data_IF_985996116544
#
_entry.id   IF_985996116544
#
_cell.length_a   1.000
_cell.length_b   1.000
_cell.length_c   1.000
_cell.angle_alpha   90.00
_cell.angle_beta   90.00
_cell.angle_gamma   90.00
#
_symmetry.space_group_name_H-M   'P 1'
#
loop_
_entity.id
_entity.type
_entity.pdbx_description
1 polymer ?
#
# COMPACT_ATOMS: atom_id res chain seq x y z
N UNK A 1 -62.72 -28.61 -75.19
CA UNK A 1 -61.82 -27.71 -74.82
C UNK A 1 -61.33 -27.86 -73.30
N UNK A 2 -60.83 -28.94 -72.65
CA UNK A 2 -60.96 -28.82 -71.27
C UNK A 2 -59.87 -28.36 -70.46
N UNK A 3 -60.27 -26.98 -69.90
CA UNK A 3 -59.19 -26.49 -68.97
C UNK A 3 -59.24 -26.98 -67.58
N UNK A 4 -58.03 -27.50 -67.51
CA UNK A 4 -57.26 -27.90 -66.37
C UNK A 4 -56.64 -26.97 -64.74
N UNK A 5 -57.32 -26.38 -64.21
CA UNK A 5 -56.93 -25.80 -63.07
C UNK A 5 -55.65 -26.69 -62.26
N UNK A 6 -54.25 -26.51 -61.82
CA UNK A 6 -53.42 -26.51 -61.06
C UNK A 6 -53.54 -25.63 -59.90
N UNK A 7 -53.68 -25.97 -58.55
CA UNK A 7 -53.91 -25.20 -57.58
C UNK A 7 -52.05 -25.49 -56.88
N UNK A 8 -51.60 -24.78 -57.18
CA UNK A 8 -50.33 -24.32 -56.00
C UNK A 8 -50.34 -23.86 -54.97
N UNK A 9 -50.21 -24.68 -54.23
CA UNK A 9 -50.61 -24.27 -52.45
C UNK A 9 -48.80 -24.21 -52.12
N UNK A 10 -48.57 -22.74 -52.09
CA UNK A 10 -47.44 -22.20 -51.86
C UNK A 10 -47.53 -22.41 -49.65
N UNK A 11 -46.19 -22.71 -49.97
CA UNK A 11 -45.67 -22.88 -48.43
C UNK A 11 -44.92 -21.72 -48.18
N UNK A 12 -45.61 -20.82 -47.70
CA UNK A 12 -44.89 -19.59 -46.86
C UNK A 12 -44.21 -20.05 -45.48
N UNK A 13 -42.54 -20.39 -45.83
CA UNK A 13 -41.84 -20.66 -44.89
C UNK A 13 -41.09 -19.24 -44.64
N UNK A 14 -42.09 -18.48 -43.13
CA UNK A 14 -41.72 -17.55 -42.18
C UNK A 14 -40.94 -17.98 -41.47
N UNK A 15 -39.67 -17.13 -42.19
CA UNK A 15 -38.10 -17.00 -41.48
C UNK A 15 -38.49 -16.43 -40.62
N UNK A 16 -38.92 -16.68 -39.25
CA UNK A 16 -38.39 -15.62 -38.26
C UNK A 16 -37.31 -15.21 -37.51
N UNK A 17 -37.20 -14.03 -38.36
CA UNK A 17 -35.68 -13.47 -37.45
C UNK A 17 -35.41 -13.35 -35.96
N UNK A 18 -35.27 -14.55 -35.60
CA UNK A 18 -34.74 -14.60 -34.36
C UNK A 18 -33.58 -13.37 -34.09
N UNK A 19 -33.87 -12.53 -33.25
CA UNK A 19 -33.26 -11.32 -32.94
C UNK A 19 -32.25 -12.23 -31.94
N UNK A 20 -30.99 -12.19 -31.53
CA UNK A 20 -30.33 -12.68 -30.21
C UNK A 20 -31.28 -11.77 -29.22
N UNK A 21 -31.78 -12.70 -28.58
CA UNK A 21 -32.37 -12.36 -27.50
C UNK A 21 -31.37 -12.41 -26.47
N UNK A 22 -31.05 -10.98 -25.79
CA UNK A 22 -29.87 -10.94 -24.57
C UNK A 22 -29.72 -12.23 -23.70
N UNK A 23 -28.81 -12.68 -23.37
CA UNK A 23 -29.44 -14.38 -22.49
C UNK A 23 -29.04 -13.98 -20.69
N UNK A 24 -30.41 -13.69 -20.43
CA UNK A 24 -30.40 -13.56 -18.83
C UNK A 24 -30.10 -12.22 -18.79
N UNK A 25 -31.03 -11.00 -19.42
CA UNK A 25 -30.42 -9.22 -18.75
C UNK A 25 -30.72 -8.98 -17.26
N UNK A 26 -31.89 -9.64 -17.21
CA UNK A 26 -31.88 -9.75 -15.60
C UNK A 26 -31.23 -10.80 -14.68
N UNK A 27 -30.26 -10.81 -15.05
CA UNK A 27 -29.59 -12.07 -14.40
C UNK A 27 -30.22 -13.57 -14.24
N UNK A 28 -29.78 -14.51 -13.40
CA UNK A 28 -29.99 -15.54 -12.88
C UNK A 28 -29.40 -16.13 -11.38
N UNK A 29 -30.42 -16.67 -10.41
CA UNK A 29 -30.25 -16.92 -9.02
C UNK A 29 -29.72 -18.63 -9.26
N UNK A 30 -29.42 -19.25 -9.15
CA UNK A 30 -28.81 -20.67 -8.65
C UNK A 30 -28.96 -21.02 -7.46
N UNK A 31 -30.02 -21.64 -6.76
CA UNK A 31 -30.26 -22.22 -5.40
C UNK A 31 -29.84 -23.43 -5.20
N UNK A 32 -29.93 -24.38 -6.19
CA UNK A 32 -30.09 -26.02 -6.72
C UNK A 32 -29.13 -26.22 -7.50
N UNK A 33 -28.24 -27.42 -7.28
CA UNK A 33 -27.42 -27.73 -8.00
C UNK A 33 -27.97 -28.38 -9.35
N UNK A 34 -29.41 -28.90 -9.19
CA UNK A 34 -30.32 -29.15 -11.05
C UNK A 34 -29.96 -28.07 -11.37
N UNK A 35 -30.33 -27.02 -11.00
CA UNK A 35 -30.44 -25.68 -11.64
C UNK A 35 -29.20 -25.57 -12.44
N UNK A 36 -28.00 -25.84 -11.91
CA UNK A 36 -27.06 -25.80 -12.59
C UNK A 36 -26.32 -26.80 -13.64
N UNK A 37 -26.89 -27.46 -13.33
CA UNK A 37 -26.60 -28.99 -14.37
C UNK A 37 -27.58 -29.24 -15.57
N UNK A 38 -28.45 -28.36 -15.41
CA UNK A 38 -29.38 -28.11 -16.14
C UNK A 38 -29.43 -26.77 -16.74
N UNK A 39 -28.84 -25.71 -16.71
CA UNK A 39 -28.30 -24.51 -17.25
C UNK A 39 -27.99 -24.88 -19.05
N UNK A 40 -27.82 -24.99 -19.34
CA UNK A 40 -27.98 -25.70 -20.84
C UNK A 40 -28.85 -26.55 -21.63
N UNK A 41 -29.56 -26.84 -20.98
CA UNK A 41 -30.94 -27.45 -20.85
C UNK A 41 -31.90 -26.40 -21.40
N UNK A 42 -31.96 -25.30 -19.85
CA UNK A 42 -33.33 -24.33 -19.54
C UNK A 42 -32.53 -22.98 -21.03
N UNK A 43 -31.04 -23.13 -21.13
CA UNK A 43 -30.72 -21.77 -21.82
C UNK A 43 -29.30 -21.74 -23.11
N UNK A 44 -30.05 -22.95 -24.01
CA UNK A 44 -29.05 -23.16 -25.02
C UNK A 44 -28.38 -22.28 -25.85
N UNK A 45 -26.90 -22.35 -25.73
CA UNK A 45 -25.75 -21.40 -26.05
C UNK A 45 -25.97 -20.20 -25.52
N UNK A 46 -26.37 -19.85 -24.33
CA UNK A 46 -26.00 -18.73 -23.32
C UNK A 46 -24.40 -19.33 -22.69
N UNK A 47 -23.62 -18.01 -23.73
CA UNK A 47 -22.52 -17.99 -23.15
C UNK A 47 -21.94 -16.75 -22.74
N UNK A 48 -22.88 -15.67 -22.56
CA UNK A 48 -22.73 -14.37 -21.88
C UNK A 48 -23.93 -13.70 -21.44
N UNK A 49 -24.09 -13.62 -19.94
CA UNK A 49 -25.25 -13.82 -18.64
C UNK A 49 -25.29 -12.21 -18.75
N UNK A 50 -26.17 -11.49 -19.28
CA UNK A 50 -26.08 -10.11 -19.54
C UNK A 50 -25.99 -9.37 -17.96
N UNK A 51 -27.24 -10.07 -17.01
CA UNK A 51 -27.46 -9.46 -15.43
C UNK A 51 -26.15 -9.96 -14.76
N UNK A 52 -27.38 -10.05 -13.28
CA UNK A 52 -26.40 -10.90 -12.21
C UNK A 52 -26.42 -12.49 -12.30
N UNK A 53 -25.72 -13.06 -11.55
CA UNK A 53 -25.58 -14.34 -11.20
C UNK A 53 -25.14 -14.62 -9.82
N UNK A 54 -26.24 -15.06 -9.03
CA UNK A 54 -26.08 -15.41 -7.54
C UNK A 54 -26.30 -17.04 -7.77
N UNK A 55 -25.16 -17.48 -6.96
CA UNK A 55 -24.95 -18.97 -6.63
C UNK A 55 -25.40 -18.93 -5.12
N UNK A 56 -26.42 -19.37 -4.83
CA UNK A 56 -26.21 -20.00 -3.43
C UNK A 56 -27.48 -20.91 -2.75
N UNK A 57 -26.68 -22.27 -2.48
CA UNK A 57 -27.35 -23.42 -2.63
C UNK A 57 -26.88 -24.20 -1.52
N UNK A 58 -27.23 -24.73 -0.76
CA UNK A 58 -26.12 -25.71 0.36
C UNK A 58 -26.45 -27.13 -0.30
N UNK A 59 -26.92 -27.59 -1.55
CA UNK A 59 -26.40 -28.79 -2.13
C UNK A 59 -25.91 -28.40 -3.42
N UNK A 60 -25.16 -27.48 -3.85
CA UNK A 60 -24.06 -27.34 -4.65
C UNK A 60 -22.64 -27.54 -4.79
N UNK A 61 -22.66 -28.52 -5.08
CA UNK A 61 -21.08 -29.33 -4.92
C UNK A 61 -20.60 -28.75 -6.33
N UNK A 62 -20.75 -28.45 -7.28
CA UNK A 62 -20.05 -28.60 -8.44
C UNK A 62 -20.71 -27.22 -9.37
N UNK A 63 -19.42 -27.14 -10.60
CA UNK A 63 -20.20 -25.72 -10.99
C UNK A 63 -20.01 -25.93 -12.70
N UNK A 64 -20.05 -27.33 -13.15
CA UNK A 64 -19.48 -27.87 -14.43
C UNK A 64 -20.63 -27.58 -15.43
N UNK A 65 -21.81 -27.50 -15.11
CA UNK A 65 -22.90 -26.98 -16.05
C UNK A 65 -22.56 -25.54 -16.48
N UNK A 66 -22.12 -25.06 -15.96
CA UNK A 66 -21.61 -23.35 -15.98
C UNK A 66 -20.15 -23.48 -17.03
N UNK A 67 -19.58 -23.74 -17.64
CA UNK A 67 -18.25 -24.33 -18.33
C UNK A 67 -18.15 -23.74 -19.53
N UNK A 68 -19.49 -23.11 -20.32
CA UNK A 68 -19.70 -22.61 -21.26
C UNK A 68 -19.96 -20.93 -21.09
N UNK A 69 -19.56 -20.50 -20.24
CA UNK A 69 -19.71 -18.81 -19.85
C UNK A 69 -18.39 -18.37 -19.74
N UNK A 70 -18.47 -17.15 -20.96
CA UNK A 70 -17.35 -16.55 -21.14
C UNK A 70 -17.07 -15.23 -20.32
N UNK A 71 -18.51 -14.42 -20.49
CA UNK A 71 -18.89 -13.44 -19.85
C UNK A 71 -20.21 -13.06 -18.71
N UNK A 72 -19.66 -12.45 -17.95
CA UNK A 72 -21.09 -11.95 -16.78
C UNK A 72 -20.79 -10.35 -16.91
N UNK A 73 -21.86 -10.06 -17.47
CA UNK A 73 -22.65 -8.02 -17.68
C UNK A 73 -22.23 -7.52 -16.32
N UNK A 74 -23.02 -8.28 -15.56
CA UNK A 74 -23.51 -7.70 -14.14
C UNK A 74 -22.31 -8.31 -12.95
N UNK A 75 -23.37 -8.53 -11.80
CA UNK A 75 -22.27 -9.61 -10.36
C UNK A 75 -22.15 -10.75 -10.76
N UNK A 76 -21.05 -11.32 -10.70
CA UNK A 76 -21.05 -13.04 -9.49
C UNK A 76 -21.02 -12.81 -8.05
N UNK A 77 -21.83 -13.61 -7.50
CA UNK A 77 -21.89 -13.96 -6.05
C UNK A 77 -22.03 -15.11 -6.24
N UNK A 78 -20.82 -16.02 -5.31
CA UNK A 78 -21.00 -17.45 -5.08
C UNK A 78 -20.70 -16.99 -3.47
N UNK A 79 -22.07 -17.74 -2.98
CA UNK A 79 -22.03 -17.45 -1.48
C UNK A 79 -23.21 -18.60 -1.41
N UNK A 80 -22.64 -19.11 0.60
CA UNK A 80 -23.61 -20.18 1.42
C UNK A 80 -23.62 -21.33 0.08
N UNK A 81 -22.50 -21.69 -0.13
CA UNK A 81 -22.77 -23.06 -0.96
C UNK A 81 -21.60 -23.55 0.15
N UNK A 82 -21.83 -24.83 1.02
CA UNK A 82 -21.63 -25.48 2.77
C UNK A 82 -20.65 -26.82 2.09
N UNK A 83 -20.99 -26.82 0.77
CA UNK A 83 -20.18 -28.13 -0.16
C UNK A 83 -19.43 -28.21 -1.37
N UNK A 84 -19.46 -26.60 -2.23
CA UNK A 84 -18.90 -26.40 -3.13
C UNK A 84 -17.18 -26.47 -2.71
N UNK A 85 -16.63 -27.01 -2.77
CA UNK A 85 -15.03 -27.38 -3.16
C UNK A 85 -14.27 -26.37 -4.14
N UNK A 86 -14.73 -26.11 -5.13
CA UNK A 86 -13.85 -25.72 -6.10
C UNK A 86 -14.88 -24.95 -6.72
N UNK A 87 -14.18 -24.58 -7.93
CA UNK A 87 -15.00 -23.49 -9.06
C UNK A 87 -14.79 -23.93 -10.35
N UNK A 88 -14.75 -24.99 -10.26
CA UNK A 88 -14.68 -25.84 -11.54
C UNK A 88 -15.78 -25.86 -12.23
N UNK A 89 -15.73 -24.99 -13.57
CA UNK A 89 -17.13 -25.36 -14.64
C UNK A 89 -17.14 -23.45 -14.34
N UNK A 90 -16.40 -22.32 -14.52
CA UNK A 90 -15.99 -21.17 -14.65
C UNK A 90 -14.96 -20.98 -15.02
N UNK A 91 -14.15 -22.01 -16.23
CA UNK A 91 -12.40 -21.48 -16.04
C UNK A 91 -12.34 -21.18 -17.77
N UNK A 92 -13.77 -21.01 -18.14
CA UNK A 92 -14.14 -20.08 -19.47
C UNK A 92 -14.30 -18.38 -19.05
N UNK A 93 -14.57 -17.90 -17.85
CA UNK A 93 -15.13 -16.60 -17.73
C UNK A 93 -13.38 -16.05 -17.67
N UNK A 94 -13.49 -14.62 -18.57
CA UNK A 94 -13.07 -14.00 -18.81
C UNK A 94 -12.92 -12.45 -18.49
N UNK A 95 -14.08 -11.98 -18.47
CA UNK A 95 -14.39 -10.93 -17.91
C UNK A 95 -16.01 -10.67 -16.77
N UNK A 96 -15.48 -9.81 -16.39
CA UNK A 96 -17.06 -9.46 -15.18
C UNK A 96 -16.88 -7.96 -15.57
N UNK A 97 -18.58 -7.70 -15.63
CA UNK A 97 -18.97 -6.36 -15.89
C UNK A 97 -18.99 -5.62 -14.29
N UNK A 98 -19.39 -6.03 -13.23
CA UNK A 98 -19.44 -5.61 -11.93
C UNK A 98 -18.58 -6.60 -11.36
N UNK A 99 -19.25 -6.67 -9.95
CA UNK A 99 -18.18 -7.47 -8.71
C UNK A 99 -18.50 -8.49 -8.82
N UNK A 100 -17.36 -9.10 -8.38
CA UNK A 100 -17.13 -10.06 -7.71
C UNK A 100 -17.01 -10.66 -6.07
N UNK A 101 -17.86 -11.74 -5.77
CA UNK A 101 -18.13 -11.65 -4.40
C UNK A 101 -18.23 -13.19 -3.79
N UNK A 102 -16.99 -13.78 -3.24
CA UNK A 102 -16.78 -15.24 -2.84
C UNK A 102 -16.36 -15.14 -1.52
N UNK A 103 -18.35 -15.96 -0.60
CA UNK A 103 -18.06 -16.01 0.77
C UNK A 103 -18.83 -16.97 1.29
N UNK A 104 -18.86 -17.38 2.69
CA UNK A 104 -19.65 -18.57 2.94
C UNK A 104 -19.53 -19.86 2.38
N UNK A 105 -18.55 -20.03 1.34
CA UNK A 105 -18.29 -21.28 0.92
C UNK A 105 -17.06 -22.20 1.87
N UNK A 106 -17.80 -22.92 2.93
CA UNK A 106 -17.36 -23.62 4.26
C UNK A 106 -15.97 -24.51 3.49
N UNK A 107 -16.10 -24.90 2.57
CA UNK A 107 -15.13 -26.29 2.02
C UNK A 107 -14.32 -25.95 0.68
N UNK A 108 -14.57 -24.54 0.16
CA UNK A 108 -13.63 -24.14 -0.88
C UNK A 108 -12.39 -23.91 -0.40
N UNK A 109 -11.44 -24.21 -1.14
CA UNK A 109 -9.66 -24.79 -0.62
C UNK A 109 -9.26 -23.87 -1.61
N UNK A 110 -9.26 -23.50 -2.47
CA UNK A 110 -8.85 -22.59 -3.80
C UNK A 110 -10.26 -21.63 -4.89
N UNK A 111 -9.56 -20.93 -5.47
CA UNK A 111 -10.12 -20.23 -6.23
C UNK A 111 -9.88 -21.20 -7.84
N UNK A 112 -9.51 -22.29 -8.25
CA UNK A 112 -9.57 -22.64 -9.40
C UNK A 112 -10.60 -23.01 -9.80
N UNK A 113 -10.67 -22.52 -10.84
CA UNK A 113 -12.03 -22.04 -12.18
C UNK A 113 -12.14 -20.89 -12.51
N UNK A 114 -11.03 -19.88 -11.82
CA UNK A 114 -11.03 -18.30 -12.26
C UNK A 114 -10.00 -18.07 -13.27
N UNK A 115 -8.79 -18.97 -13.69
CA UNK A 115 -8.16 -18.71 -13.77
C UNK A 115 -7.50 -17.87 -15.63
N UNK A 116 -8.72 -17.75 -16.14
CA UNK A 116 -8.85 -16.84 -17.39
C UNK A 116 -9.72 -15.10 -17.01
N UNK A 117 -10.30 -15.23 -15.76
CA UNK A 117 -10.52 -13.38 -15.30
C UNK A 117 -9.39 -13.09 -15.14
N UNK A 118 -9.61 -12.39 -16.19
CA UNK A 118 -8.34 -11.10 -17.05
C UNK A 118 -9.13 -9.60 -16.08
N UNK A 119 -10.42 -9.21 -16.08
CA UNK A 119 -11.03 -8.13 -15.46
C UNK A 119 -12.15 -8.20 -14.76
N UNK A 120 -12.08 -7.05 -13.74
CA UNK A 120 -13.52 -6.89 -12.47
C UNK A 120 -13.20 -5.43 -12.85
N UNK A 121 -14.66 -4.90 -13.57
CA UNK A 121 -15.22 -3.95 -13.79
C UNK A 121 -15.77 -3.03 -12.12
N UNK A 122 -15.96 -4.08 -11.28
CA UNK A 122 -16.14 -3.65 -10.19
C UNK A 122 -15.61 -4.14 -9.00
N UNK A 123 -16.17 -4.57 -7.60
CA UNK A 123 -15.38 -4.99 -6.54
C UNK A 123 -15.32 -6.16 -6.53
N UNK A 124 -13.84 -6.88 -5.95
CA UNK A 124 -13.63 -8.35 -5.57
C UNK A 124 -13.22 -7.99 -4.05
N UNK A 125 -14.51 -9.20 -3.49
CA UNK A 125 -14.66 -9.27 -2.13
C UNK A 125 -14.40 -10.92 -2.20
N UNK A 126 -14.08 -10.95 -1.09
CA UNK A 126 -13.31 -12.59 -1.12
C UNK A 126 -13.31 -13.02 0.77
N UNK A 127 -14.53 -13.33 0.88
CA UNK A 127 -15.00 -13.37 2.26
C UNK A 127 -15.62 -11.86 2.56
N UNK A 128 -16.18 -11.90 4.14
CA UNK A 128 -16.83 -10.72 4.23
C UNK A 128 -17.03 -11.22 6.07
N UNK A 129 -17.16 -9.89 6.81
CA UNK A 129 -17.88 -9.86 8.07
C UNK A 129 -19.36 -9.81 8.12
N UNK A 130 -20.07 -10.24 8.75
CA UNK A 130 -21.44 -10.12 8.49
C UNK A 130 -21.53 -9.48 9.91
N UNK A 131 -22.08 -8.36 10.12
CA UNK A 131 -22.64 -8.05 11.14
C UNK A 131 -24.00 -8.18 11.66
N UNK A 132 -23.56 -8.84 12.95
CA UNK A 132 -24.69 -9.52 13.59
C UNK A 132 -25.35 -10.35 14.16
N UNK A 133 -24.49 -11.29 13.21
CA UNK A 133 -24.22 -12.90 13.53
C UNK A 133 -23.19 -13.83 14.30
N UNK A 134 -23.06 -13.34 15.61
CA UNK A 134 -22.26 -14.05 16.64
C UNK A 134 -23.00 -15.57 16.63
N UNK A 135 -22.16 -16.37 16.38
CA UNK A 135 -20.59 -16.74 15.80
C UNK A 135 -19.85 -17.50 14.63
N UNK A 136 -20.96 -16.93 13.56
CA UNK A 136 -20.66 -17.30 12.53
C UNK A 136 -19.17 -16.52 11.65
N UNK A 137 -18.34 -16.99 11.28
CA UNK A 137 -17.56 -17.05 10.49
C UNK A 137 -18.27 -16.30 8.99
N UNK A 138 -18.13 -15.56 8.72
CA UNK A 138 -18.47 -15.16 6.93
C UNK A 138 -17.54 -15.02 5.68
N UNK A 139 -16.63 -15.47 5.87
CA UNK A 139 -15.42 -15.82 4.83
C UNK A 139 -15.20 -17.33 4.62
N UNK A 140 -14.70 -16.96 3.98
CA UNK A 140 -14.06 -19.07 3.38
C UNK A 140 -13.35 -19.30 4.50
N UNK A 141 -13.83 -20.66 5.57
CA UNK A 141 -12.64 -20.93 6.46
C UNK A 141 -11.68 -21.79 6.19
N UNK A 142 -11.94 -22.54 5.05
CA UNK A 142 -10.69 -23.52 4.60
C UNK A 142 -10.15 -22.58 3.31
N UNK A 143 -10.66 -21.58 2.67
CA UNK A 143 -9.75 -21.05 1.68
C UNK A 143 -8.31 -20.93 1.79
N UNK A 144 -6.91 -21.46 1.44
CA UNK A 144 -5.58 -21.51 1.71
C UNK A 144 -5.01 -20.53 0.49
N UNK A 145 -5.31 -20.07 -0.64
CA UNK A 145 -4.66 -19.76 -1.88
C UNK A 145 -5.94 -19.00 -2.81
N UNK A 146 -5.39 -17.61 -3.52
CA UNK A 146 -6.15 -17.11 -4.57
C UNK A 146 -5.40 -17.74 -5.62
N UNK A 147 -5.16 -18.89 -6.19
CA UNK A 147 -4.15 -19.11 -7.14
C UNK A 147 -4.94 -18.87 -8.23
N UNK A 148 -6.54 -18.81 -8.46
CA UNK A 148 -7.37 -18.78 -9.32
C UNK A 148 -7.21 -17.56 -10.10
N UNK A 149 -6.88 -16.53 -9.30
CA UNK A 149 -6.94 -14.99 -10.02
C UNK A 149 -5.32 -14.56 -10.40
N UNK A 150 -4.40 -16.01 -11.16
CA UNK A 150 -3.55 -15.34 -11.70
C UNK A 150 -3.37 -14.57 -12.88
N UNK A 151 -4.39 -14.16 -13.84
CA UNK A 151 -4.50 -13.35 -14.71
C UNK A 151 -5.06 -12.05 -14.39
N UNK A 152 -5.80 -12.23 -13.27
CA UNK A 152 -6.40 -11.00 -12.62
C UNK A 152 -5.14 -9.32 -12.80
N UNK A 153 -5.02 -8.39 -13.74
CA UNK A 153 -4.45 -7.33 -13.94
C UNK A 153 -5.17 -6.20 -13.30
N UNK A 154 -6.29 -5.66 -12.92
CA UNK A 154 -6.99 -4.54 -12.71
C UNK A 154 -8.19 -5.13 -11.77
N UNK A 155 -8.63 -4.43 -10.68
CA UNK A 155 -9.99 -4.36 -10.08
C UNK A 155 -10.18 -2.72 -10.15
N UNK A 156 -11.30 -2.43 -10.86
CA UNK A 156 -11.66 -1.16 -10.94
C UNK A 156 -12.18 -0.61 -9.78
N UNK A 157 -12.76 -1.40 -9.09
CA UNK A 157 -13.58 -0.93 -7.32
C UNK A 157 -12.45 -0.70 -6.36
N UNK A 158 -13.12 -1.76 -5.25
CA UNK A 158 -12.29 -2.51 -3.92
C UNK A 158 -11.86 -3.81 -4.02
N UNK A 159 -10.85 -3.98 -3.67
CA UNK A 159 -10.36 -5.43 -3.47
C UNK A 159 -10.43 -5.89 -1.89
N UNK A 160 -11.05 -6.39 -1.38
CA UNK A 160 -11.57 -7.07 0.31
C UNK A 160 -11.00 -8.26 -0.16
N UNK A 161 -10.17 -8.41 0.97
CA UNK A 161 -9.86 -9.89 1.59
C UNK A 161 -9.97 -10.17 3.17
N UNK A 162 -11.09 -10.56 3.60
CA UNK A 162 -11.67 -10.90 4.60
C UNK A 162 -12.30 -12.04 5.16
N UNK A 163 -11.53 -12.63 6.74
CA UNK A 163 -12.64 -13.99 7.20
C UNK A 163 -11.59 -14.93 6.33
N UNK A 164 -11.00 -15.34 5.92
CA UNK A 164 -10.23 -16.21 4.89
C UNK A 164 -9.36 -17.35 6.32
N UNK A 165 -9.81 -17.64 7.13
CA UNK A 165 -8.79 -18.11 8.17
C UNK A 165 -8.00 -19.13 7.68
N UNK A 166 -8.06 -19.79 7.24
CA UNK A 166 -7.09 -20.32 6.73
C UNK A 166 -6.16 -20.13 5.37
N UNK A 167 -6.23 -18.86 4.86
CA UNK A 167 -5.41 -18.20 3.60
C UNK A 167 -4.06 -17.54 4.76
N UNK A 168 -3.28 -18.55 3.77
CA UNK A 168 -1.65 -17.86 3.95
C UNK A 168 -0.79 -17.44 3.31
N UNK A 169 -1.53 -17.15 2.29
CA UNK A 169 -0.70 -16.60 0.65
C UNK A 169 -1.32 -15.70 -0.19
N UNK A 170 -1.09 -14.46 -0.67
CA UNK A 170 -1.85 -14.10 -1.68
C UNK A 170 -1.71 -14.97 -2.81
N UNK A 171 -0.60 -15.64 -3.04
CA UNK A 171 -0.32 -15.62 -4.63
C UNK A 171 -1.33 -16.02 -5.68
N UNK A 172 -1.53 -15.49 -6.54
CA UNK A 172 -2.39 -15.69 -7.55
C UNK A 172 -3.06 -14.36 -7.72
N UNK A 173 -1.97 -13.07 -7.21
CA UNK A 173 -2.59 -11.99 -7.31
C UNK A 173 -1.58 -11.06 -8.41
N UNK A 174 -0.23 -11.67 -8.51
CA UNK A 174 1.17 -11.75 -8.82
C UNK A 174 1.17 -10.65 -10.05
N UNK A 175 -0.14 -10.67 -11.00
CA UNK A 175 -0.30 -9.61 -11.88
C UNK A 175 -1.20 -8.76 -12.02
N UNK A 176 -1.61 -8.42 -10.74
CA UNK A 176 -2.36 -7.26 -10.10
C UNK A 176 -1.70 -5.90 -10.24
N UNK A 177 -2.27 -4.97 -11.26
CA UNK A 177 -1.11 -4.13 -11.79
C UNK A 177 -1.67 -2.71 -10.40
N UNK A 178 -3.20 -2.57 -10.06
CA UNK A 178 -3.99 -1.55 -9.44
C UNK A 178 -4.96 -2.11 -8.85
N UNK A 179 -5.34 -1.11 -7.94
CA UNK A 179 -6.95 -1.25 -7.46
C UNK A 179 -7.63 0.05 -7.33
N UNK A 180 -8.37 0.23 -7.90
CA UNK A 180 -9.06 1.54 -8.29
C UNK A 180 -9.95 2.23 -6.73
N UNK A 181 -10.47 1.44 -6.15
CA UNK A 181 -11.17 1.76 -4.84
C UNK A 181 -9.94 1.24 -3.77
N UNK A 182 -10.48 1.15 -2.84
CA UNK A 182 -9.51 0.79 -1.51
C UNK A 182 -9.39 -1.03 -1.89
N UNK A 183 -7.80 -0.90 -1.56
CA UNK A 183 -7.24 -3.01 -0.71
C UNK A 183 -7.73 -2.84 0.83
N UNK A 184 -8.16 -3.42 1.41
CA UNK A 184 -8.54 -4.19 2.38
C UNK A 184 -8.18 -5.84 2.46
N UNK A 185 -7.01 -6.05 3.48
CA UNK A 185 -6.84 -6.88 3.73
C UNK A 185 -7.20 -7.31 5.21
N UNK A 186 -8.12 -8.14 5.82
CA UNK A 186 -8.45 -8.03 7.04
C UNK A 186 -9.28 -7.21 7.38
N UNK A 187 -9.82 -6.74 8.42
CA UNK A 187 -11.11 -6.61 9.05
C UNK A 187 -10.52 -5.30 10.19
N UNK A 188 -10.97 -3.67 9.24
CA UNK A 188 -11.16 -2.51 9.86
C UNK A 188 -11.69 -2.30 10.84
N UNK A 189 -12.58 -2.97 12.08
CA UNK A 189 -12.89 -2.50 12.90
C UNK A 189 -12.50 -3.52 14.47
N UNK A 190 -12.26 -2.80 15.23
CA UNK A 190 -11.75 -3.20 16.75
C UNK A 190 -13.06 -3.78 17.19
N UNK A 191 -13.89 -4.70 16.79
CA UNK A 191 -15.33 -4.85 17.47
C UNK A 191 -15.19 -5.83 18.90
N UNK A 192 -15.55 -5.59 19.82
CA UNK A 192 -15.86 -6.61 21.11
C UNK A 192 -14.81 -7.08 21.25
N UNK A 193 -13.37 -7.29 20.84
CA UNK A 193 -12.31 -7.60 20.84
C UNK A 193 -12.17 -8.38 19.97
N UNK A 194 -12.83 -9.02 18.86
CA UNK A 194 -12.73 -9.69 17.90
C UNK A 194 -12.02 -9.45 16.97
N UNK A 195 -10.84 -10.19 16.27
CA UNK A 195 -10.15 -9.76 15.48
C UNK A 195 -10.19 -10.70 14.25
N UNK A 196 -11.26 -9.69 13.07
CA UNK A 196 -11.71 -10.43 11.75
C UNK A 196 -10.67 -10.40 10.36
N UNK A 197 -9.54 -10.91 10.61
CA UNK A 197 -8.74 -11.18 9.43
C UNK A 197 -8.28 -12.10 8.42
N UNK A 198 -6.81 -12.25 8.48
CA UNK A 198 -6.54 -13.60 7.63
C UNK A 198 -5.10 -13.88 8.63
N UNK A 199 -5.45 -14.72 9.59
CA UNK A 199 -4.77 -14.69 10.94
C UNK A 199 -3.52 -15.88 10.68
N UNK A 200 -3.50 -16.69 9.54
CA UNK A 200 -2.66 -17.20 8.93
C UNK A 200 -1.44 -16.64 8.05
N UNK A 201 -2.03 -15.67 7.40
CA UNK A 201 -1.06 -14.58 6.44
C UNK A 201 -0.06 -14.20 6.88
N UNK A 202 1.31 -14.37 6.66
CA UNK A 202 2.37 -14.14 6.92
C UNK A 202 3.17 -12.73 6.35
N UNK A 203 2.63 -12.61 5.14
CA UNK A 203 2.86 -11.18 4.29
C UNK A 203 2.20 -11.16 3.21
N UNK A 204 1.99 -10.54 2.66
CA UNK A 204 1.44 -9.73 1.02
C UNK A 204 2.19 -10.29 -0.32
N UNK A 205 3.00 -11.15 -0.32
CA UNK A 205 3.28 -11.77 -1.21
C UNK A 205 1.92 -12.45 -2.62
N UNK A 206 2.15 -11.75 -3.55
CA UNK A 206 0.87 -11.79 -4.52
C UNK A 206 0.93 -10.29 -4.83
N UNK A 207 0.80 -9.24 -4.22
CA UNK A 207 0.99 -8.09 -4.51
C UNK A 207 1.76 -7.30 -5.23
N UNK A 208 2.88 -8.42 -5.43
CA UNK A 208 4.30 -7.14 -6.09
C UNK A 208 4.49 -6.66 -7.55
N UNK A 209 3.54 -6.73 -8.06
CA UNK A 209 2.98 -5.56 -9.25
C UNK A 209 2.19 -4.39 -8.49
N UNK A 210 1.69 -4.64 -7.92
CA UNK A 210 0.69 -3.72 -7.05
C UNK A 210 1.32 -2.33 -6.83
N UNK A 211 0.67 -1.30 -8.13
CA UNK A 211 1.69 0.06 -8.17
C UNK A 211 0.89 1.29 -7.50
N UNK A 212 -0.52 1.08 -7.74
CA UNK A 212 -1.73 1.90 -7.69
C UNK A 212 -2.68 1.26 -6.41
N UNK A 213 -3.13 2.14 -5.83
CA UNK A 213 -4.02 2.27 -5.06
C UNK A 213 -4.81 3.42 -5.07
N UNK A 214 -6.57 3.49 -5.97
CA UNK A 214 -6.63 4.86 -6.07
C UNK A 214 -7.75 5.27 -4.47
N UNK A 215 -7.89 4.08 -3.78
CA UNK A 215 -8.50 4.40 -2.45
C UNK A 215 -7.56 4.30 -1.45
N UNK A 216 -8.09 3.71 -0.21
CA UNK A 216 -6.94 3.36 1.10
C UNK A 216 -6.68 2.11 0.95
N UNK A 217 -5.53 1.88 1.58
CA UNK A 217 -4.80 0.68 1.75
C UNK A 217 -5.10 0.68 3.87
N UNK A 218 -5.52 -0.66 3.81
CA UNK A 218 -6.10 -0.80 4.97
C UNK A 218 -5.81 -2.33 5.16
N UNK A 219 -4.70 -2.51 6.21
CA UNK A 219 -4.35 -3.92 6.83
C UNK A 219 -4.49 -4.46 8.11
N UNK A 220 -5.75 -5.25 8.20
CA UNK A 220 -5.89 -5.11 9.83
C UNK A 220 -5.97 -7.07 10.02
N UNK A 221 -6.10 -6.67 11.32
CA UNK A 221 -5.99 -8.20 12.04
C UNK A 221 -5.80 -9.28 11.15
N UNK A 222 -4.27 -9.48 10.86
CA UNK A 222 -3.46 -10.23 10.13
C UNK A 222 -2.94 -10.84 11.28
N UNK A 223 -2.71 -11.61 11.94
CA UNK A 223 -1.76 -11.70 13.79
C UNK A 223 -0.53 -12.48 13.39
N UNK A 224 -0.65 -13.01 11.95
CA UNK A 224 0.76 -13.62 11.78
C UNK A 224 1.48 -12.74 10.81
N UNK A 225 0.83 -12.08 9.98
CA UNK A 225 1.53 -10.77 9.36
C UNK A 225 2.87 -9.89 10.00
N UNK A 226 4.01 -10.80 9.25
CA UNK A 226 5.24 -10.67 9.40
C UNK A 226 5.78 -9.10 9.01
N UNK A 227 5.58 -8.65 8.26
CA UNK A 227 5.46 -7.59 7.22
C UNK A 227 4.97 -7.37 6.16
N UNK A 228 4.86 -5.99 5.18
CA UNK A 228 4.36 -5.74 4.42
C UNK A 228 5.11 -6.33 2.70
N UNK A 229 5.95 -7.09 2.82
CA UNK A 229 6.46 -7.59 1.31
C UNK A 229 5.86 -8.23 0.75
N UNK A 230 5.72 -7.59 -0.59
CA UNK A 230 4.64 -7.90 -1.64
C UNK A 230 4.18 -6.49 -1.94
N UNK A 231 4.36 -5.25 -1.40
CA UNK A 231 3.98 -3.84 -1.60
C UNK A 231 4.84 -3.56 -2.73
N UNK A 232 6.02 -3.98 -2.38
CA UNK A 232 7.54 -3.34 -2.60
C UNK A 232 7.33 -2.51 -3.66
N UNK A 233 6.49 -2.55 -4.65
CA UNK A 233 5.95 -1.43 -6.27
C UNK A 233 5.33 -0.55 -6.11
N UNK A 234 4.48 -0.44 -4.84
CA UNK A 234 3.46 0.46 -4.32
C UNK A 234 4.02 1.98 -4.14
N UNK A 235 3.25 2.71 -5.19
CA UNK A 235 3.42 3.99 -5.23
C UNK A 235 2.86 4.97 -4.48
N UNK A 236 1.97 4.83 -4.76
CA UNK A 236 0.53 5.71 -4.39
C UNK A 236 -0.69 4.90 -3.75
N UNK A 237 -1.07 5.91 -2.50
CA UNK A 237 -2.29 4.95 -2.05
C UNK A 237 -3.55 6.58 -1.79
N UNK A 238 -4.43 6.66 -2.71
CA UNK A 238 -5.41 7.82 -2.80
C UNK A 238 -5.72 8.02 -1.52
N UNK A 239 -6.06 7.77 -0.50
CA UNK A 239 -6.58 8.00 0.41
C UNK A 239 -5.73 7.51 1.82
N UNK A 240 -6.83 6.58 2.59
CA UNK A 240 -6.34 6.33 4.03
C UNK A 240 -4.94 5.15 3.99
N UNK A 241 -4.15 5.40 4.84
CA UNK A 241 -3.33 4.37 5.23
C UNK A 241 -3.38 3.57 6.62
N UNK A 242 -4.06 2.59 6.87
CA UNK A 242 -4.13 2.14 8.32
C UNK A 242 -3.46 0.68 8.50
N UNK A 243 -3.14 0.72 9.42
CA UNK A 243 -2.30 -0.82 9.78
C UNK A 243 -2.50 -0.93 11.09
N UNK A 244 -3.49 -1.99 11.22
CA UNK A 244 -4.45 -1.87 12.25
C UNK A 244 -4.40 -3.48 13.23
N UNK A 245 -3.76 -3.63 14.45
CA UNK A 245 -3.86 -5.13 15.17
C UNK A 245 -3.47 -6.31 14.16
N UNK A 246 -1.75 -5.83 13.84
CA UNK A 246 -1.02 -7.30 13.30
C UNK A 246 0.01 -7.55 14.01
N UNK A 247 -0.43 -8.45 15.05
CA UNK A 247 0.30 -8.90 16.62
C UNK A 247 1.84 -8.75 16.19
N UNK A 248 1.93 -9.58 15.16
CA UNK A 248 3.16 -10.06 14.47
C UNK A 248 4.16 -9.28 13.82
N UNK A 249 3.10 -8.02 13.20
CA UNK A 249 3.84 -7.54 11.88
C UNK A 249 5.44 -6.75 12.54
N UNK A 250 6.31 -6.71 12.52
CA UNK A 250 7.69 -6.21 13.28
C UNK A 250 7.96 -5.13 12.50
N UNK A 251 7.74 -5.22 10.61
CA UNK A 251 8.37 -4.35 10.32
C UNK A 251 7.45 -3.52 9.30
N UNK A 252 7.37 -1.99 8.48
CA UNK A 252 6.57 -2.08 7.45
C UNK A 252 7.34 -1.76 6.19
N UNK A 253 8.36 -2.78 6.03
CA UNK A 253 8.83 -3.20 4.97
C UNK A 253 8.24 -3.86 3.60
N UNK A 254 8.34 -3.55 2.62
CA UNK A 254 7.85 -3.72 1.37
C UNK A 254 6.83 -1.51 1.01
N UNK A 255 7.02 -1.11 1.87
CA UNK A 255 6.59 0.50 1.47
C UNK A 255 7.41 1.45 1.43
N UNK A 256 8.68 0.86 0.80
CA UNK A 256 9.60 1.59 0.56
C UNK A 256 9.74 2.37 -0.44
N UNK A 257 8.72 1.92 -1.84
CA UNK A 257 8.34 2.69 -2.90
C UNK A 257 7.20 4.45 -2.66
N UNK A 258 6.86 3.92 -1.55
CA UNK A 258 5.37 4.87 -1.07
C UNK A 258 5.57 5.99 -1.20
N UNK A 259 5.31 6.92 -1.87
CA UNK A 259 5.56 8.58 -2.10
C UNK A 259 4.65 9.48 -1.69
N UNK A 260 3.00 8.68 -1.96
CA UNK A 260 2.00 9.83 -1.43
C UNK A 260 0.69 8.71 -0.89
N UNK A 261 0.00 9.31 0.12
CA UNK A 261 -1.31 9.11 0.50
C UNK A 261 -1.94 10.28 0.52
N UNK A 262 -3.34 10.38 1.13
CA UNK A 262 -4.21 11.19 0.68
C UNK A 262 -5.37 11.23 1.68
N UNK A 263 -4.61 10.93 2.64
CA UNK A 263 -6.25 11.16 3.88
C UNK A 263 -5.37 10.77 5.26
N UNK A 264 -5.27 10.39 6.27
CA UNK A 264 -5.11 9.60 7.56
C UNK A 264 -4.12 8.29 7.12
N UNK A 265 -2.87 9.02 8.19
CA UNK A 265 -1.94 7.50 8.28
C UNK A 265 -2.09 7.14 9.96
N UNK A 266 -2.79 5.40 9.99
CA UNK A 266 -2.92 5.16 11.20
C UNK A 266 -2.10 3.72 11.11
N UNK A 267 -1.48 3.84 12.29
CA UNK A 267 -0.85 2.76 12.95
C UNK A 267 -0.97 2.05 14.10
N UNK A 268 -1.74 1.08 14.62
CA UNK A 268 -2.44 1.07 15.80
C UNK A 268 -2.23 -0.29 16.15
N UNK A 269 -1.95 -1.00 17.19
CA UNK A 269 -2.13 -1.79 18.27
C UNK A 269 -1.16 -3.32 17.43
N UNK A 270 0.28 -2.61 16.47
CA UNK A 270 1.04 -3.77 16.06
C UNK A 270 1.94 -4.11 16.76
N UNK A 271 2.32 -4.43 18.38
CA UNK A 271 2.39 -5.05 19.12
C UNK A 271 3.87 -5.16 18.67
N UNK A 272 4.42 -6.03 17.73
CA UNK A 272 5.60 -6.19 17.35
C UNK A 272 6.30 -5.41 16.55
N UNK A 273 6.05 -3.87 16.54
CA UNK A 273 6.56 -3.05 15.15
C UNK A 273 7.51 -2.55 16.06
N UNK A 274 8.80 -2.60 15.93
CA UNK A 274 9.78 -1.65 15.96
C UNK A 274 10.20 -0.53 15.70
N UNK A 275 10.13 -0.56 14.53
CA UNK A 275 9.81 0.89 13.55
C UNK A 275 8.82 1.12 12.39
N UNK A 276 9.27 2.53 12.00
CA UNK A 276 8.05 2.50 10.51
C UNK A 276 9.35 2.95 9.22
N UNK A 277 10.41 2.54 9.03
CA UNK A 277 10.99 2.66 7.85
C UNK A 277 10.85 2.85 6.70
N UNK A 278 9.83 1.48 6.38
CA UNK A 278 9.15 1.72 5.05
C UNK A 278 7.96 2.64 4.91
N UNK A 279 7.94 4.28 5.41
CA UNK A 279 7.27 5.29 5.52
C UNK A 279 7.99 6.18 5.59
N UNK A 280 9.74 6.38 5.18
CA UNK A 280 10.34 7.22 4.81
C UNK A 280 9.98 8.33 3.77
N UNK A 281 10.04 7.97 2.56
CA UNK A 281 9.80 8.48 1.54
C UNK A 281 8.30 8.93 0.88
N UNK A 282 7.25 9.35 2.02
CA UNK A 282 5.98 9.70 2.25
C UNK A 282 6.17 11.22 1.64
N UNK A 283 5.80 11.85 1.41
CA UNK A 283 5.40 13.19 1.01
C UNK A 283 4.55 13.92 2.55
N UNK A 284 5.16 14.58 3.29
CA UNK A 284 4.59 15.01 4.32
C UNK A 284 3.03 15.85 4.12
N UNK A 285 2.77 16.55 3.60
CA UNK A 285 1.84 17.52 2.43
C UNK A 285 0.53 16.53 2.40
N UNK A 286 0.64 15.04 2.38
CA UNK A 286 -0.11 14.26 1.60
C UNK A 286 -1.10 13.24 2.79
N UNK A 287 0.09 13.26 3.92
CA UNK A 287 -1.06 13.16 5.20
C UNK A 287 -1.83 14.17 5.67
N UNK A 288 -2.95 13.78 6.28
CA UNK A 288 -4.02 14.65 6.38
C UNK A 288 -4.13 14.44 8.25
N UNK A 289 -4.34 13.37 8.33
CA UNK A 289 -4.68 12.96 10.20
C UNK A 289 -3.26 11.44 10.23
N UNK A 290 -2.52 11.69 11.58
CA UNK A 290 -1.43 11.16 12.08
C UNK A 290 -2.01 10.68 13.02
N UNK A 291 -1.88 9.06 13.52
CA UNK A 291 -2.37 8.30 14.74
C UNK A 291 -1.39 7.25 14.72
N UNK A 292 -0.25 7.37 15.30
CA UNK A 292 0.69 6.02 15.55
C UNK A 292 0.24 5.64 17.62
N UNK A 293 -0.11 4.83 17.84
CA UNK A 293 -0.80 4.65 19.00
C UNK A 293 -0.82 2.86 19.48
N UNK A 294 -0.67 2.83 20.74
CA UNK A 294 -1.00 1.34 21.28
C UNK A 294 0.16 0.56 20.44
N UNK A 295 1.41 0.74 20.03
CA UNK A 295 2.45 -0.15 19.30
C UNK A 295 3.97 -0.12 20.41
N UNK A 296 3.57 -1.06 21.47
CA UNK A 296 4.51 -1.53 22.59
C UNK A 296 5.82 -1.57 22.36
N UNK A 297 6.13 -1.61 20.94
CA UNK A 297 7.69 -2.16 20.98
C UNK A 297 8.16 -0.85 20.21
N UNK A 298 7.34 -0.06 19.62
CA UNK A 298 7.97 0.48 18.10
C UNK A 298 8.23 2.06 18.68
N UNK A 299 9.91 2.20 19.10
CA UNK A 299 11.17 3.02 19.57
C UNK A 299 11.88 4.13 18.42
N UNK A 300 11.61 3.83 17.16
CA UNK A 300 11.84 4.34 15.95
C UNK A 300 11.00 4.59 14.75
N UNK A 301 10.77 6.10 14.81
CA UNK A 301 9.33 6.06 14.10
C UNK A 301 9.80 8.05 13.34
N UNK A 302 10.48 8.43 14.03
CA UNK A 302 11.35 9.96 13.25
C UNK A 302 12.24 9.92 12.01
N UNK A 303 10.98 8.74 11.15
CA UNK A 303 11.20 8.77 9.39
C UNK A 303 11.04 10.60 9.48
N UNK A 304 11.75 10.33 8.00
CA UNK A 304 11.78 11.88 7.14
C UNK A 304 10.31 12.36 7.10
N UNK A 305 9.51 11.74 6.37
CA UNK A 305 8.43 12.17 6.47
C UNK A 305 7.64 12.52 7.47
N UNK A 306 7.34 11.85 8.95
CA UNK A 306 6.72 11.96 10.31
C UNK A 306 7.37 13.19 10.87
N UNK A 307 8.72 13.66 10.66
CA UNK A 307 9.33 14.64 10.77
C UNK A 307 8.95 16.01 10.44
N UNK A 308 9.05 15.69 8.87
CA UNK A 308 8.21 16.97 7.64
C UNK A 308 6.79 17.27 8.08
N UNK A 309 6.21 16.17 8.70
CA UNK A 309 4.59 16.78 8.71
C UNK A 309 4.71 17.44 10.36
N UNK A 310 5.71 16.79 11.44
CA UNK A 310 5.10 17.38 12.88
C UNK A 310 5.88 19.03 12.50
N UNK A 311 6.63 19.06 11.69
CA UNK A 311 6.99 20.26 11.41
C UNK A 311 5.82 21.77 11.08
N UNK A 312 5.06 20.72 10.26
CA UNK A 312 4.02 21.74 9.96
C UNK A 312 3.02 21.31 10.02
N UNK A 313 2.03 20.44 10.87
CA UNK A 313 0.77 19.61 10.69
C UNK A 313 -0.19 20.48 10.09
N UNK A 314 -1.01 19.59 9.07
CA UNK A 314 -2.26 20.18 8.66
C UNK A 314 -3.57 19.26 9.00
N UNK A 315 -3.67 18.59 9.92
CA UNK A 315 -4.49 18.19 10.60
C UNK A 315 -4.03 17.71 12.03
N UNK A 316 -4.88 16.14 12.70
CA UNK A 316 -4.67 15.58 13.80
C UNK A 316 -2.96 14.78 14.43
N UNK A 317 -3.12 14.91 15.34
CA UNK A 317 -1.65 13.91 15.82
C UNK A 317 -1.76 13.76 16.89
N UNK A 318 -1.97 12.22 16.34
CA UNK A 318 -2.11 11.41 18.06
C UNK A 318 -1.40 10.11 18.23
N UNK A 319 -0.16 10.55 18.78
CA UNK A 319 1.42 10.01 19.00
C UNK A 319 1.02 9.55 21.02
N UNK A 320 1.08 8.17 21.13
CA UNK A 320 0.90 7.95 22.50
C UNK A 320 0.76 6.41 23.04
N UNK A 321 0.86 5.68 23.91
CA UNK A 321 1.11 4.32 24.21
C UNK A 321 1.99 3.77 23.18
N UNK A 322 3.08 4.06 22.76
CA UNK A 322 4.21 3.43 22.41
C UNK A 322 5.30 3.24 22.70
N UNK A 323 6.65 2.44 22.92
CA UNK A 323 7.83 2.51 23.11
C UNK A 323 8.42 4.03 23.30
N UNK A 324 9.35 3.98 24.38
CA UNK A 324 10.08 5.71 24.52
C UNK A 324 10.78 5.84 23.51
N UNK A 325 10.77 6.91 22.86
CA UNK A 325 11.05 7.35 21.64
C UNK A 325 10.43 8.01 20.90
N UNK A 326 9.02 6.75 20.67
CA UNK A 326 7.56 7.74 19.98
C UNK A 326 6.43 7.65 20.44
N UNK A 327 6.99 7.80 21.79
CA UNK A 327 5.38 7.43 22.88
C UNK A 327 4.83 8.95 22.65
N UNK A 328 4.93 10.18 22.13
CA UNK A 328 4.71 11.14 22.22
C UNK A 328 4.97 12.30 21.13
N UNK A 329 4.42 13.00 20.43
CA UNK A 329 4.99 13.79 19.09
C UNK A 329 5.99 14.84 19.71
N UNK A 330 6.11 15.01 21.09
CA UNK A 330 7.85 16.07 21.20
C UNK A 330 8.65 15.01 21.74
N UNK A 331 8.61 13.50 21.79
CA UNK A 331 9.36 12.62 21.83
C UNK A 331 10.11 12.48 20.48
N UNK A 332 9.02 12.24 19.52
CA UNK A 332 9.63 11.97 17.84
C UNK A 332 9.85 13.83 17.66
N UNK A 333 9.67 14.25 17.60
CA UNK A 333 10.42 15.60 17.70
C UNK A 333 11.84 15.62 17.66
N UNK A 334 12.03 15.73 19.18
CA UNK A 334 13.45 15.88 19.39
C UNK A 334 14.17 14.32 19.09
N UNK A 335 13.62 13.84 18.51
CA UNK A 335 14.38 12.26 17.93
C UNK A 335 14.79 13.16 16.43
N UNK A 336 13.80 13.77 15.63
CA UNK A 336 13.89 14.41 14.77
C UNK A 336 15.33 15.48 14.62
N UNK A 337 15.27 16.27 15.96
CA UNK A 337 16.17 17.24 15.98
C UNK A 337 17.62 16.69 16.22
N UNK A 338 17.89 15.39 16.72
CA UNK A 338 18.66 14.67 17.05
C UNK A 338 19.55 13.74 16.03
N UNK A 339 18.99 13.99 15.19
CA UNK A 339 19.66 13.55 13.69
C UNK A 339 19.66 15.05 12.32
N UNK A 340 19.27 15.63 12.85
CA UNK A 340 19.67 16.74 12.39
C UNK A 340 21.15 17.19 13.46
N UNK A 341 21.97 17.79 12.43
CA UNK A 341 23.51 17.98 12.90
C UNK A 341 22.72 19.84 13.75
N UNK A 342 21.75 20.07 15.04
CA UNK A 342 22.32 20.76 15.68
C UNK A 342 23.49 21.30 15.93
N UNK A 343 24.33 21.28 15.11
CA UNK A 343 25.80 21.81 15.50
C UNK A 343 26.44 22.50 14.01
N UNK A 344 25.72 22.54 13.25
CA UNK A 344 26.29 24.42 12.78
C UNK A 344 25.33 25.39 13.24
N UNK A 345 25.64 25.48 14.37
CA UNK A 345 25.50 27.28 15.33
C UNK A 345 26.28 27.84 14.56
N UNK A 346 25.84 28.41 13.33
CA UNK A 346 27.10 29.54 13.27
C UNK A 346 27.26 30.62 13.89
N UNK A 347 28.27 29.91 14.95
CA UNK A 347 28.86 30.43 16.28
C UNK A 347 30.51 30.86 15.10
N UNK A 348 30.42 32.02 15.58
CA UNK A 348 31.62 32.43 15.75
C UNK A 348 31.52 33.47 13.62
N UNK A 349 31.35 34.64 13.52
CA UNK A 349 31.24 35.11 11.92
C UNK A 349 32.65 35.47 12.61
N UNK A 350 33.52 34.68 11.61
CA UNK A 350 34.91 34.61 11.36
C UNK A 350 35.27 36.38 10.80
N UNK A 351 36.02 37.51 11.02
CA UNK A 351 36.48 38.44 10.17
C UNK A 351 37.94 38.35 10.35
N UNK A 352 38.07 38.68 8.82
CA UNK A 352 39.51 39.53 8.40
C UNK A 352 39.60 40.74 8.20
N UNK A 353 40.92 41.11 8.82
CA UNK A 353 41.36 42.45 8.65
C UNK A 353 42.77 43.01 8.72
N UNK A 354 43.71 43.11 7.41
CA UNK A 354 42.84 43.48 6.02
C UNK A 354 42.74 42.49 5.76
N UNK A 355 41.85 42.60 4.95
CA UNK A 355 41.55 41.36 3.89
C UNK A 355 40.97 41.91 2.39
N UNK A 356 41.75 42.24 1.42
CA UNK A 356 42.71 41.51 0.80
C UNK A 356 44.08 41.86 1.64
N UNK A 357 44.66 40.79 1.99
CA UNK A 357 45.93 41.22 3.26
C UNK A 357 47.41 41.22 2.48
N UNK A 358 48.13 41.59 2.73
CA UNK A 358 49.45 41.34 2.35
C UNK A 358 50.55 40.45 3.50
N UNK A 359 51.49 40.68 4.23
CA UNK A 359 52.05 39.97 5.04
C UNK A 359 51.50 39.27 6.10
N UNK A 360 50.61 40.35 6.89
CA UNK A 360 49.81 40.15 7.94
C UNK A 360 48.35 39.77 8.01
N UNK A 361 47.51 39.06 8.46
CA UNK A 361 46.26 39.56 8.66
C UNK A 361 45.76 39.39 9.93
N UNK A 362 44.38 39.81 10.58
CA UNK A 362 44.00 39.58 11.78
C UNK A 362 42.94 38.78 11.34
N UNK A 363 42.61 37.75 12.30
CA UNK A 363 41.65 37.02 12.26
C UNK A 363 40.56 37.29 13.67
N UNK A 364 39.08 37.59 14.07
CA UNK A 364 38.57 37.69 14.76
C UNK A 364 37.44 37.22 14.91
N UNK A 365 36.67 36.98 16.20
CA UNK A 365 35.66 35.97 16.13
C UNK A 365 34.36 36.72 17.15
N UNK A 366 33.32 36.63 16.74
CA UNK A 366 31.93 37.21 17.65
C UNK A 366 32.22 37.44 18.99
N UNK A 367 32.81 35.90 19.60
CA UNK A 367 32.78 35.72 20.97
C UNK A 367 33.93 35.12 21.24
N UNK A 368 34.60 35.08 22.22
CA UNK A 368 35.84 34.48 22.61
C UNK A 368 35.85 32.85 22.61
N UNK A 369 36.80 31.90 21.81
CA UNK A 369 36.63 30.69 22.12
C UNK A 369 37.62 30.31 22.52
N UNK A 370 37.47 28.86 23.67
CA UNK A 370 38.40 27.96 23.93
C UNK A 370 39.38 27.89 22.82
N UNK A 371 40.19 26.83 23.24
CA UNK A 371 41.49 26.41 23.02
C UNK A 371 40.59 25.62 21.03
N UNK A 372 40.67 26.03 20.09
CA UNK A 372 40.39 25.61 18.72
C UNK A 372 41.46 25.72 18.09
N UNK A 373 41.19 25.07 16.58
CA UNK A 373 42.13 24.86 15.49
C UNK A 373 41.94 25.99 14.47
N UNK A 374 42.75 26.54 14.28
CA UNK A 374 42.84 27.59 12.77
C UNK A 374 43.66 27.09 11.79
N UNK A 375 43.33 26.84 10.76
CA UNK A 375 43.75 25.83 9.44
C UNK A 375 43.40 27.12 8.54
N UNK A 376 44.56 26.97 7.87
CA UNK A 376 44.57 28.08 6.38
C UNK A 376 44.50 26.76 5.41
N UNK A 377 43.95 26.82 4.35
CA UNK A 377 43.71 25.79 3.40
C UNK A 377 43.83 26.51 1.87
N UNK A 378 44.84 25.87 1.38
CA UNK A 378 43.71 26.00 -0.35
C UNK A 378 42.38 25.99 -0.80
N UNK A 379 42.10 26.10 -2.23
CA UNK A 379 40.96 26.06 -2.75
C UNK A 379 40.88 24.98 -3.06
N UNK A 380 41.57 23.85 -3.14
CA UNK A 380 41.21 22.11 -3.01
C UNK A 380 41.05 21.61 -1.94
N UNK A 381 40.90 22.24 -0.55
CA UNK A 381 41.50 21.96 0.64
C UNK A 381 42.82 21.21 1.21
N UNK A 382 43.71 21.39 0.79
CA UNK A 382 45.22 21.30 0.94
C UNK A 382 45.42 22.32 2.15
N UNK A 383 45.65 21.36 3.59
CA UNK A 383 46.54 22.00 4.58
C UNK A 383 47.83 23.13 4.40
N UNK A 384 47.73 24.56 4.63
CA UNK A 384 49.06 25.14 4.37
C UNK A 384 49.71 25.94 5.50
N UNK A 385 48.86 25.96 6.62
CA UNK A 385 48.90 26.37 7.78
C UNK A 385 47.93 26.38 9.24
N UNK A 386 48.68 25.57 10.22
CA UNK A 386 47.88 25.45 11.15
C UNK A 386 48.14 25.97 12.85
N UNK A 387 47.54 26.37 13.43
CA UNK A 387 47.80 27.29 14.67
C UNK A 387 46.40 27.22 15.84
N UNK A 388 47.00 26.89 16.76
CA UNK A 388 45.77 27.00 18.19
C UNK A 388 45.48 28.49 18.12
N UNK A 389 44.36 28.31 18.60
CA UNK A 389 43.47 30.01 18.51
C UNK A 389 42.41 29.93 20.06
N UNK A 390 43.10 30.89 20.67
CA UNK A 390 42.02 30.87 21.66
C UNK A 390 41.95 32.58 22.34
N UNK A 391 40.57 32.94 22.40
CA UNK A 391 40.34 34.47 22.82
C UNK A 391 39.11 34.51 21.44
N UNK A 392 39.16 35.83 21.64
CA UNK A 392 38.63 36.87 20.23
C UNK A 392 39.66 37.03 18.92
N UNK A 393 40.75 37.58 19.12
CA UNK A 393 41.39 37.38 17.84
C UNK A 393 42.90 36.79 17.91
N UNK A 394 43.15 36.58 16.75
CA UNK A 394 44.51 36.41 16.78
C UNK A 394 45.43 37.06 15.41
N UNK A 395 46.58 37.74 15.63
CA UNK A 395 46.94 38.29 14.63
C UNK A 395 48.65 37.02 13.61
N UNK A 396 48.39 36.53 12.39
CA UNK A 396 49.10 35.93 12.12
C UNK A 396 49.81 36.23 10.69
N UNK A 397 51.10 35.77 10.50
CA UNK A 397 51.85 35.90 9.28
C UNK A 397 51.18 35.25 8.27
N UNK A 398 51.34 35.67 7.22
CA UNK A 398 50.76 35.00 5.84
C UNK A 398 52.42 35.43 4.84
N UNK A 399 53.00 36.52 5.42
CA UNK A 399 54.07 36.50 4.21
C UNK A 399 54.76 35.20 3.57
N UNK A 400 54.65 34.21 4.11
CA UNK A 400 55.50 33.06 3.41
C UNK A 400 54.70 32.48 2.67
N UNK A 401 52.66 32.59 2.19
CA UNK A 401 52.09 32.31 1.14
C UNK A 401 52.08 32.56 -0.03
N UNK A 402 52.13 32.02 -1.21
CA UNK A 402 51.40 32.69 -2.76
C UNK A 402 50.31 33.98 -2.60
N UNK A 403 50.35 34.81 -3.36
CA UNK A 403 49.53 35.17 -3.90
C UNK A 403 48.21 34.45 -4.05
N UNK A 404 47.09 34.33 -3.83
CA UNK A 404 46.03 33.89 -4.04
C UNK A 404 44.95 33.97 -3.08
N UNK A 405 43.73 32.63 -3.27
CA UNK A 405 42.77 32.86 -2.71
C UNK A 405 42.88 31.62 -1.57
N UNK A 406 42.69 31.64 -0.31
CA UNK A 406 42.64 30.68 0.48
C UNK A 406 41.29 30.67 1.54
N UNK A 407 41.48 29.27 1.92
CA UNK A 407 40.30 29.33 2.58
C UNK A 407 41.36 29.51 4.33
N UNK A 408 40.27 30.02 5.23
CA UNK A 408 40.69 30.22 6.80
C UNK A 408 39.53 29.11 7.56
N UNK A 409 39.33 28.42 7.95
CA UNK A 409 38.42 27.46 8.80
C UNK A 409 39.09 27.12 10.19
N UNK A 410 38.04 27.84 11.46
CA UNK A 410 38.04 27.86 12.79
C UNK A 410 37.35 26.80 12.89
N UNK A 411 38.38 25.66 13.95
CA UNK A 411 37.11 24.44 14.74
C UNK A 411 37.65 23.97 16.09
N UNK A 412 36.49 23.56 16.40
CA UNK A 412 36.78 23.00 18.01
C UNK A 412 35.63 21.82 17.81
N UNK A 413 35.25 21.03 18.95
CA UNK A 413 35.03 20.12 18.66
C UNK A 413 33.16 20.29 18.93
N UNK A 414 32.87 21.34 18.96
CA UNK A 414 31.51 22.18 19.22
C UNK A 414 30.91 22.71 17.56
N UNK A 415 31.75 23.27 17.19
CA UNK A 415 31.45 24.23 16.06
C UNK A 415 32.52 24.22 14.74
N UNK A 416 32.68 24.99 13.49
CA UNK A 416 32.82 24.85 12.49
C UNK A 416 32.50 26.37 11.76
N UNK A 417 34.01 27.45 11.77
CA UNK A 417 33.40 28.37 11.16
C UNK A 417 34.10 28.45 9.83
N UNK A 418 34.05 28.98 8.40
CA UNK A 418 34.63 28.96 7.63
C UNK A 418 34.76 30.59 6.44
N UNK A 419 36.17 30.92 6.09
CA UNK A 419 35.74 32.53 5.09
C UNK A 419 36.75 32.29 4.38
N UNK A 420 37.22 33.33 4.11
CA UNK A 420 37.50 33.73 2.74
C UNK A 420 38.41 34.46 2.65
N UNK A 421 40.24 34.30 2.59
CA UNK A 421 41.40 35.31 2.73
C UNK A 421 42.20 35.28 1.00
N UNK A 422 42.08 36.04 0.88
CA UNK A 422 43.12 37.28 0.35
C UNK A 422 43.65 37.66 0.09
N UNK A 423 45.13 36.55 -0.32
CA UNK A 423 46.76 37.18 -0.29
C UNK A 423 47.04 38.03 -1.36
N UNK A 424 47.31 39.43 -1.17
CA UNK A 424 47.81 40.01 -2.32
C UNK A 424 49.28 39.25 -2.92
#
# INVERSE_FOLDING_TARGET
MKKLLLFIIGFVISQQVVFPQGCLPEGITFTTQEQIDNFQVNYPGCSEIEGNVIISGADITRLDGLGVLLSIGGNLEIRLNELLGDLSGLQNLETLGGDLRIEQNDVLEDLLGLENLSEINGDLIIGDIVWGQYPYSTGNPLLTSLAGLSSLVSVQGNLKLCGNYSLVTLSGLENLASVGGNLQVGGIEFIYGFTFGNPLLVNLNGLTRLSVIGGGLFVAGNNNLADLTGLDSLVTAGQHCWFDLNESLSSLQGLDQLTSIGGSLKIRWNNALSDIGGLEHITSQSIQDLEIIYNHTLAECNVQSICDYLADPNGTVEIYDNAPGCNSPGEVEAACDALSVSGVSRVNSLSLNPNPANDMVTISTAVSTDIARLLILTLTGQLVMELKFTGSQIRIDIGGLPPGVFIVRLQNNESVAVTKLIRK
#
